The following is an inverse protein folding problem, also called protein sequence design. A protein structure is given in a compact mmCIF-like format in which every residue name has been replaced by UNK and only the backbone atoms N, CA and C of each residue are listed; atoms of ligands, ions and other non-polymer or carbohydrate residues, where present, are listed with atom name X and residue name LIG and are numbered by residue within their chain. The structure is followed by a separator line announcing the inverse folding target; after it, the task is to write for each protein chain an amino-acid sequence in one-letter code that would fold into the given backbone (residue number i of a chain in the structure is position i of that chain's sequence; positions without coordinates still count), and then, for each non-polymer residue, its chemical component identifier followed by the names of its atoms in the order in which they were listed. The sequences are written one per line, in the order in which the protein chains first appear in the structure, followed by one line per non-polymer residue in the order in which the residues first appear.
data_IF_647188305500
#
_entry.id   IF_647188305500
#
_cell.length_a   1.000
_cell.length_b   1.000
_cell.length_c   1.000
_cell.angle_alpha   90.00
_cell.angle_beta   90.00
_cell.angle_gamma   90.00
#
_symmetry.space_group_name_H-M   'P 1'
#
loop_
_entity.id
_entity.type
_entity.pdbx_description
1 polymer ?
#
# COMPACT_ATOMS: atom_id res chain seq x y z
N UNK A 1 4.20 -4.55 29.50
CA UNK A 1 3.69 -4.47 30.85
C UNK A 1 4.28 -6.01 31.29
N UNK A 2 4.30 -6.26 32.19
CA UNK A 2 4.89 -7.75 32.43
C UNK A 2 3.64 -7.97 34.09
N UNK A 3 2.59 -9.19 33.31
CA UNK A 3 2.02 -9.73 34.98
C UNK A 3 2.86 -10.77 35.26
N UNK A 4 3.67 -10.49 36.93
CA UNK A 4 4.77 -11.54 37.05
C UNK A 4 3.63 -12.84 37.59
N UNK A 5 4.19 -13.87 36.77
CA UNK A 5 3.59 -15.27 36.91
C UNK A 5 2.42 -15.75 35.63
N UNK A 6 2.18 -14.52 34.65
CA UNK A 6 1.49 -15.40 33.53
C UNK A 6 1.26 -14.93 32.22
N UNK A 7 1.88 -13.84 31.80
CA UNK A 7 1.95 -12.73 30.51
C UNK A 7 2.82 -11.17 30.97
N UNK A 8 3.79 -11.74 29.56
CA UNK A 8 4.36 -10.63 29.16
C UNK A 8 3.65 -10.09 27.63
N UNK A 9 3.53 -8.13 28.10
CA UNK A 9 2.96 -7.93 27.18
C UNK A 9 3.47 -6.81 26.49
N UNK A 10 3.74 -7.01 24.84
CA UNK A 10 4.59 -6.35 24.50
C UNK A 10 3.66 -4.58 23.67
N UNK A 11 4.71 -3.48 23.45
CA UNK A 11 3.85 -2.70 23.38
C UNK A 11 4.90 -1.70 22.69
N UNK A 12 4.87 -0.70 21.63
CA UNK A 12 5.69 -0.13 20.68
C UNK A 12 5.51 1.35 20.20
N UNK A 13 6.88 2.08 20.58
CA UNK A 13 6.12 3.35 20.09
C UNK A 13 7.65 3.81 19.70
N UNK A 14 7.58 3.15 17.91
CA UNK A 14 8.84 3.43 16.93
C UNK A 14 9.31 4.96 16.54
N UNK A 15 8.05 5.64 16.13
CA UNK A 15 8.26 7.47 16.23
C UNK A 15 8.71 8.06 17.42
N UNK A 16 8.94 7.72 18.50
CA UNK A 16 9.61 8.17 19.41
C UNK A 16 8.75 9.83 19.67
N UNK A 17 7.38 9.93 19.40
CA UNK A 17 6.86 10.98 19.82
C UNK A 17 6.22 11.48 20.93
N UNK A 18 6.18 10.06 21.79
CA UNK A 18 5.82 10.52 22.86
C UNK A 18 4.29 9.91 23.37
N UNK A 19 3.61 9.51 22.04
CA UNK A 19 2.09 9.59 22.09
C UNK A 19 1.60 7.96 22.26
N UNK A 20 0.65 7.64 21.81
CA UNK A 20 0.23 6.14 22.29
C UNK A 20 0.83 5.32 21.85
N UNK A 21 1.23 4.35 22.73
CA UNK A 21 1.69 2.76 22.62
C UNK A 21 1.30 1.81 22.37
N UNK A 22 1.24 1.71 21.18
CA UNK A 22 0.44 0.46 20.54
C UNK A 22 1.01 -0.73 20.24
N UNK A 23 -0.06 -1.86 20.34
CA UNK A 23 0.37 -3.29 21.08
C UNK A 23 1.43 -3.73 19.82
N UNK A 24 2.38 -5.02 20.33
CA UNK A 24 3.56 -5.06 19.17
C UNK A 24 3.58 -6.59 19.01
N UNK A 25 3.36 -7.27 18.51
CA UNK A 25 3.67 -6.71 16.65
C UNK A 25 2.50 -6.47 16.38
N UNK A 26 0.81 -7.21 16.49
CA UNK A 26 -0.23 -6.59 16.33
C UNK A 26 -1.28 -7.25 17.65
N UNK A 27 -2.03 -6.66 17.77
CA UNK A 27 -2.98 -6.84 18.97
C UNK A 27 -3.61 -7.90 19.12
N UNK A 28 -3.87 -8.63 18.33
CA UNK A 28 -3.78 -10.41 18.96
C UNK A 28 -2.14 -11.08 19.46
N UNK A 29 -1.17 -10.75 19.03
CA UNK A 29 0.20 -11.61 19.32
C UNK A 29 0.83 -10.90 20.40
N UNK A 30 0.29 -9.56 20.46
CA UNK A 30 1.37 -8.95 22.16
C UNK A 30 1.31 -9.38 22.91
N UNK A 31 0.19 -10.18 23.20
CA UNK A 31 0.55 -10.84 24.44
C UNK A 31 1.16 -12.11 24.47
N UNK A 32 2.06 -12.31 25.42
CA UNK A 32 3.21 -13.56 25.20
C UNK A 32 2.92 -14.46 26.94
N UNK A 33 2.27 -15.50 27.07
CA UNK A 33 2.40 -16.62 27.95
C UNK A 33 3.72 -17.04 28.01
N UNK A 34 3.63 -17.58 29.24
CA UNK A 34 5.33 -17.94 29.74
C UNK A 34 5.75 -19.36 28.80
N UNK A 35 4.15 -20.02 28.63
CA UNK A 35 4.38 -21.11 27.58
C UNK A 35 5.22 -21.07 26.18
N UNK A 36 5.07 -19.67 25.50
CA UNK A 36 5.57 -18.96 24.74
C UNK A 36 7.15 -18.97 24.57
N UNK A 37 7.77 -19.05 26.14
CA UNK A 37 8.86 -18.69 25.70
C UNK A 37 9.54 -20.44 25.51
N UNK A 38 8.81 -20.91 25.33
CA UNK A 38 10.03 -22.25 24.54
C UNK A 38 10.01 -22.15 23.26
N UNK A 39 9.17 -20.98 22.14
CA UNK A 39 9.29 -20.91 21.19
C UNK A 39 10.51 -19.96 20.51
N UNK A 40 11.46 -20.60 19.44
CA UNK A 40 12.83 -19.83 19.30
C UNK A 40 12.79 -18.12 19.01
N UNK A 41 11.89 -18.03 18.28
CA UNK A 41 11.09 -16.72 17.74
C UNK A 41 11.03 -15.41 18.53
N UNK A 42 9.96 -16.25 19.80
CA UNK A 42 9.81 -15.19 20.79
C UNK A 42 11.05 -15.00 21.96
N UNK A 43 11.81 -15.76 22.22
CA UNK A 43 13.42 -15.45 22.83
C UNK A 43 14.31 -14.87 22.18
N UNK A 44 14.12 -14.80 20.47
CA UNK A 44 14.79 -13.83 19.57
C UNK A 44 14.00 -12.62 19.86
N UNK A 45 13.00 -12.43 19.86
CA UNK A 45 12.07 -10.97 19.95
C UNK A 45 12.30 -10.28 21.08
N UNK A 46 12.11 -11.43 22.18
CA UNK A 46 12.48 -10.55 23.60
C UNK A 46 13.84 -9.76 23.82
N UNK A 47 14.92 -10.68 22.85
CA UNK A 47 16.39 -10.61 23.19
C UNK A 47 16.75 -9.00 22.99
N UNK A 48 16.20 -8.96 21.24
CA UNK A 48 16.09 -8.15 20.41
C UNK A 48 15.23 -6.52 21.74
N UNK A 49 14.46 -6.93 21.94
CA UNK A 49 13.80 -5.53 23.30
C UNK A 49 14.75 -4.91 23.39
N UNK A 50 16.23 -5.74 24.63
CA UNK A 50 17.33 -5.17 24.90
C UNK A 50 18.27 -4.70 24.74
N UNK A 51 18.27 -5.94 23.40
CA UNK A 51 20.41 -5.47 22.53
C UNK A 51 20.11 -4.94 21.06
N UNK A 52 18.85 -4.75 20.66
CA UNK A 52 18.65 -3.86 19.29
C UNK A 52 16.92 -3.45 18.96
N UNK A 53 16.08 -2.48 20.37
CA UNK A 53 14.82 -2.96 19.69
C UNK A 53 14.27 -2.27 18.35
N UNK A 54 15.53 -1.87 17.60
CA UNK A 54 14.97 -0.92 16.54
C UNK A 54 14.86 -1.95 15.43
N UNK A 55 16.11 -2.87 15.35
CA UNK A 55 15.66 -4.19 14.65
C UNK A 55 14.25 -4.49 14.87
N UNK A 56 13.42 -4.06 15.37
CA UNK A 56 11.98 -4.66 15.70
C UNK A 56 10.83 -3.74 15.00
N UNK A 57 11.43 -2.50 14.69
CA UNK A 57 10.73 -1.66 13.63
C UNK A 57 10.60 -2.00 12.22
N UNK A 58 9.27 -2.43 12.33
CA UNK A 58 9.07 -3.24 10.68
C UNK A 58 9.03 -2.08 9.77
N UNK A 59 9.09 -0.94 10.16
CA UNK A 59 9.36 0.36 9.03
C UNK A 59 10.91 0.14 8.48
N UNK A 60 11.88 0.11 9.65
CA UNK A 60 13.16 -0.17 9.19
C UNK A 60 13.52 -2.06 8.45
N UNK A 61 12.56 -2.32 8.59
CA UNK A 61 12.95 -3.73 7.64
C UNK A 61 12.26 -3.60 6.28
N UNK A 62 10.83 -2.92 6.13
CA UNK A 62 10.63 -2.48 4.65
C UNK A 62 11.40 -0.99 4.03
N UNK A 63 12.34 -0.38 4.98
CA UNK A 63 13.06 0.31 4.37
C UNK A 63 14.66 0.16 3.95
N UNK A 64 14.66 -1.22 4.38
CA UNK A 64 16.07 -1.75 4.51
C UNK A 64 15.45 -2.44 2.80
N UNK A 65 14.54 -3.46 3.19
CA UNK A 65 14.29 -3.90 1.75
C UNK A 65 13.98 -3.47 0.29
N UNK A 66 12.62 -2.23 0.41
CA UNK A 66 12.93 -1.06 -0.22
C UNK A 66 14.20 -1.00 -0.93
N UNK A 67 15.42 -0.40 -0.12
CA UNK A 67 16.37 0.05 -0.91
C UNK A 67 16.89 -0.85 -1.25
N UNK A 68 17.32 -2.23 -1.24
CA UNK A 68 18.14 -2.96 -2.11
C UNK A 68 17.31 -3.57 -3.28
N UNK A 69 16.04 -3.55 -2.89
CA UNK A 69 15.00 -3.47 -4.17
C UNK A 69 15.73 -2.63 -5.50
N UNK A 70 15.58 -1.26 -4.75
CA UNK A 70 15.33 -0.15 -5.57
C UNK A 70 17.03 0.49 -6.27
N UNK A 71 18.06 -0.27 -5.45
CA UNK A 71 19.05 -0.62 -5.73
C UNK A 71 19.56 -1.14 -7.34
N UNK A 72 19.01 -2.88 -7.23
CA UNK A 72 19.22 -3.61 -8.04
C UNK A 72 18.05 -3.20 -9.51
N UNK A 73 17.22 -2.57 -9.37
CA UNK A 73 16.03 -2.14 -10.35
C UNK A 73 16.93 -0.70 -10.96
N UNK A 74 17.33 -0.31 -10.36
CA UNK A 74 18.52 1.21 -10.88
C UNK A 74 19.15 0.55 -12.34
N UNK A 75 20.03 -0.47 -11.02
CA UNK A 75 21.27 -0.97 -12.14
C UNK A 75 20.78 -1.58 -13.21
N UNK A 76 19.66 -2.37 -13.20
CA UNK A 76 18.72 -2.86 -14.41
C UNK A 76 18.17 -2.07 -15.52
N UNK A 77 17.72 -0.46 -15.10
CA UNK A 77 17.30 0.47 -15.87
C UNK A 77 18.64 0.56 -16.71
N UNK A 78 19.78 0.72 -15.98
CA UNK A 78 20.75 1.54 -16.49
C UNK A 78 21.76 0.51 -17.08
N UNK A 79 21.40 -0.68 -17.46
CA UNK A 79 21.67 -1.65 -18.53
C UNK A 79 20.68 -1.96 -19.39
N UNK A 80 19.37 -1.41 -19.08
CA UNK A 80 18.52 -1.67 -20.33
C UNK A 80 18.55 -0.25 -21.32
N UNK A 81 18.98 0.84 -20.98
CA UNK A 81 19.01 2.27 -21.73
C UNK A 81 20.66 2.10 -22.23
N UNK A 82 21.45 1.82 -21.04
CA UNK A 82 22.74 1.02 -22.44
C UNK A 82 22.49 -0.01 -23.30
N UNK A 83 21.58 -0.67 -23.38
CA UNK A 83 21.34 -1.56 -24.52
C UNK A 83 20.67 -0.68 -25.24
N UNK A 84 20.00 0.30 -25.51
CA UNK A 84 19.58 0.97 -26.73
C UNK A 84 17.89 1.12 -26.88
N UNK A 85 17.26 1.03 -25.27
CA UNK A 85 16.34 1.06 -24.73
C UNK A 85 15.66 2.71 -24.43
N UNK A 86 14.96 3.19 -24.80
CA UNK A 86 14.42 4.75 -24.46
C UNK A 86 14.02 4.62 -23.17
N UNK A 87 14.63 5.43 -22.11
CA UNK A 87 14.45 5.34 -20.87
C UNK A 87 13.29 5.54 -20.44
N UNK A 88 11.80 6.03 -21.81
CA UNK A 88 10.42 6.23 -20.85
C UNK A 88 10.01 4.90 -21.18
N UNK A 89 10.58 3.85 -21.90
CA UNK A 89 9.75 2.36 -22.47
C UNK A 89 10.73 1.98 -21.39
N UNK A 90 11.98 2.00 -20.62
CA UNK A 90 12.24 0.90 -19.26
C UNK A 90 11.79 1.56 -18.39
N UNK A 91 11.18 2.64 -17.93
CA UNK A 91 10.76 3.25 -16.93
C UNK A 91 9.01 2.64 -16.99
N UNK A 92 8.17 2.48 -18.11
CA UNK A 92 7.11 1.62 -18.16
C UNK A 92 6.93 0.35 -18.32
N UNK A 93 8.48 -0.43 -18.96
CA UNK A 93 8.67 -1.89 -18.55
C UNK A 93 8.58 -2.15 -17.17
N UNK A 94 9.41 -1.54 -16.73
CA UNK A 94 9.87 -1.75 -15.05
C UNK A 94 8.40 -1.76 -14.25
N UNK A 95 7.78 -0.20 -14.41
CA UNK A 95 6.81 -0.23 -14.07
C UNK A 95 5.49 -1.54 -13.66
N UNK A 96 5.86 -2.36 -15.09
CA UNK A 96 4.45 -2.96 -15.04
C UNK A 96 5.37 -4.70 -14.19
N UNK A 97 6.48 -4.60 -14.80
CA UNK A 97 7.18 -5.53 -13.96
C UNK A 97 7.35 -5.78 -12.22
N UNK A 98 7.77 -4.91 -11.76
CA UNK A 98 7.07 -4.33 -10.59
C UNK A 98 6.36 -4.54 -9.99
N UNK A 99 5.09 -4.31 -10.42
CA UNK A 99 3.29 -4.81 -10.27
C UNK A 99 3.34 -6.37 -10.51
N UNK A 100 4.15 -6.91 -11.20
CA UNK A 100 3.53 -8.48 -11.16
C UNK A 100 4.40 -9.11 -10.40
N UNK A 101 5.48 -8.93 -9.50
CA UNK A 101 6.00 -9.33 -8.70
C UNK A 101 5.50 -8.78 -7.50
N UNK A 102 4.68 -7.72 -7.31
CA UNK A 102 4.05 -7.50 -6.28
C UNK A 102 2.45 -7.98 -5.99
N UNK A 103 2.23 -8.23 -7.31
CA UNK A 103 0.79 -9.36 -7.13
C UNK A 103 0.82 -10.42 -7.40
N UNK A 104 2.04 -11.12 -7.10
CA UNK A 104 1.99 -12.58 -6.84
C UNK A 104 2.26 -12.48 -5.45
N UNK A 105 3.04 -11.60 -4.88
CA UNK A 105 3.07 -11.84 -3.03
C UNK A 105 1.89 -11.21 -2.14
N UNK A 106 1.31 -10.72 -2.83
CA UNK A 106 -0.06 -10.44 -2.23
C UNK A 106 -1.31 -11.26 -2.54
N UNK A 107 -0.65 -12.15 -3.29
CA UNK A 107 -1.80 -13.52 -4.23
C UNK A 107 -3.11 -12.91 -5.16
N UNK A 108 -2.87 -12.06 -5.46
CA UNK A 108 -3.54 -11.36 -6.71
C UNK A 108 -3.38 -11.70 -8.26
N UNK A 109 -1.68 -12.25 -8.39
CA UNK A 109 -1.53 -13.53 -9.43
C UNK A 109 -1.39 -14.52 -8.03
N UNK A 110 -1.46 -16.09 -8.67
CA UNK A 110 -0.60 -16.96 -8.09
C UNK A 110 0.55 -16.68 -7.82
N UNK A 111 0.82 -17.25 -6.72
CA UNK A 111 1.98 -17.32 -5.64
C UNK A 111 3.49 -17.42 -6.74
N UNK A 112 4.31 -16.72 -6.54
CA UNK A 112 5.52 -17.26 -7.53
C UNK A 112 5.44 -17.42 -8.58
N UNK A 113 3.95 -16.91 -9.54
CA UNK A 113 4.02 -17.38 -10.70
C UNK A 113 5.24 -16.53 -11.83
N UNK A 114 5.42 -15.47 -11.69
CA UNK A 114 5.85 -14.11 -12.37
C UNK A 114 7.20 -14.31 -11.87
N UNK A 115 7.72 -14.85 -10.71
CA UNK A 115 9.22 -15.43 -10.50
C UNK A 115 9.47 -16.46 -11.17
N UNK A 116 8.20 -17.79 -11.50
CA UNK A 116 8.51 -18.87 -12.52
C UNK A 116 8.88 -18.30 -13.28
N UNK A 117 7.81 -17.52 -14.11
CA UNK A 117 7.89 -17.20 -15.60
C UNK A 117 9.30 -16.81 -16.43
N UNK A 118 9.72 -15.98 -15.14
CA UNK A 118 11.22 -15.28 -15.34
C UNK A 118 12.43 -16.60 -15.79
N UNK A 119 12.15 -17.35 -14.41
CA UNK A 119 13.33 -18.64 -14.28
C UNK A 119 12.69 -19.47 -15.44
N UNK A 120 11.48 -19.68 -16.01
CA UNK A 120 11.42 -21.06 -16.58
C UNK A 120 12.12 -20.68 -18.46
N UNK A 121 12.20 -19.00 -18.51
CA UNK A 121 12.78 -18.45 -19.92
C UNK A 121 14.02 -17.67 -20.16
N UNK A 122 15.13 -18.10 -18.66
CA UNK A 122 16.18 -17.63 -18.22
C UNK A 122 17.06 -17.48 -19.51
N UNK A 123 17.49 -18.71 -20.27
CA UNK A 123 18.22 -18.73 -21.46
C UNK A 123 17.28 -18.85 -22.70
N UNK A 124 16.14 -18.00 -22.96
CA UNK A 124 15.21 -17.72 -24.18
C UNK A 124 14.60 -16.50 -23.95
N UNK A 125 15.16 -15.14 -24.07
CA UNK A 125 14.79 -14.15 -23.72
C UNK A 125 14.02 -13.82 -25.17
N UNK A 126 13.86 -14.04 -26.23
CA UNK A 126 12.53 -13.85 -27.33
C UNK A 126 11.23 -14.44 -26.90
N UNK A 127 11.34 -16.11 -26.17
CA UNK A 127 10.28 -16.63 -25.42
C UNK A 127 9.86 -15.19 -24.25
N UNK A 128 10.85 -15.20 -23.37
CA UNK A 128 10.01 -14.33 -22.09
C UNK A 128 9.75 -12.71 -22.72
N UNK A 129 9.82 -12.02 -23.40
CA UNK A 129 9.77 -11.22 -24.07
C UNK A 129 7.94 -11.06 -24.60
N UNK A 130 8.07 -12.48 -25.26
CA UNK A 130 6.41 -12.63 -26.01
C UNK A 130 5.63 -12.94 -24.63
N UNK A 131 5.78 -13.90 -23.43
CA UNK A 131 5.28 -14.69 -22.65
C UNK A 131 4.72 -13.35 -21.67
N UNK A 132 5.95 -12.24 -21.34
CA UNK A 132 5.79 -11.27 -20.45
C UNK A 132 4.36 -10.06 -21.16
N UNK A 133 4.57 -10.08 -22.73
CA UNK A 133 3.30 -9.60 -23.66
C UNK A 133 2.62 -10.26 -23.58
N UNK A 134 2.40 -11.25 -22.81
CA UNK A 134 0.74 -12.27 -23.08
C UNK A 134 0.43 -11.85 -21.67
N UNK A 135 1.51 -12.38 -20.53
CA UNK A 135 0.78 -12.54 -19.14
C UNK A 135 0.04 -10.61 -18.81
N UNK A 136 0.86 -9.45 -19.69
CA UNK A 136 0.29 -8.27 -19.16
C UNK A 136 -0.92 -8.28 -19.88
N UNK A 137 -1.22 -8.58 -21.18
CA UNK A 137 -2.88 -8.38 -22.13
C UNK A 137 -3.63 -9.10 -21.48
N UNK A 138 -3.37 -10.30 -20.37
CA UNK A 138 -4.35 -11.31 -20.02
C UNK A 138 -4.38 -10.27 -18.42
N UNK A 139 -3.62 -9.60 -17.97
CA UNK A 139 -3.53 -8.48 -17.08
C UNK A 139 -4.44 -7.75 -16.85
N UNK A 140 -4.99 -6.73 -18.59
CA UNK A 140 -5.77 -5.93 -18.39
C UNK A 140 -6.89 -6.21 -18.98
N UNK A 141 -7.48 -7.50 -19.49
CA UNK A 141 -8.64 -8.14 -19.31
C UNK A 141 -9.66 -8.71 -18.62
N UNK A 142 -8.35 -9.28 -17.48
CA UNK A 142 -8.79 -10.37 -17.05
C UNK A 142 -9.36 -11.87 -17.53
N UNK A 143 -8.90 -12.82 -17.07
CA UNK A 143 -9.62 -14.42 -17.81
C UNK A 143 -8.31 -15.23 -17.25
N UNK A 144 -8.32 -16.28 -18.41
CA UNK A 144 -7.12 -17.32 -18.28
C UNK A 144 -6.25 -17.39 -18.97
N UNK A 145 -4.79 -17.22 -18.18
CA UNK A 145 -3.64 -16.21 -18.63
C UNK A 145 -2.94 -17.61 -19.39
N UNK A 146 -2.47 -17.80 -20.44
CA UNK A 146 -1.55 -18.81 -20.79
C UNK A 146 -0.33 -18.99 -20.27
N UNK A 147 0.43 -17.57 -20.17
CA UNK A 147 1.69 -17.14 -19.67
C UNK A 147 1.62 -18.18 -18.11
N UNK A 148 0.94 -18.05 -17.51
CA UNK A 148 1.08 -18.30 -15.94
C UNK A 148 0.35 -19.46 -15.93
N UNK A 149 -0.70 -20.33 -16.81
CA UNK A 149 -1.47 -21.56 -17.03
C UNK A 149 -2.33 -21.33 -15.76
N UNK A 150 -3.15 -20.13 -15.58
CA UNK A 150 -3.78 -19.98 -14.45
C UNK A 150 -4.79 -18.72 -14.37
N UNK A 151 -5.58 -18.73 -13.79
CA UNK A 151 -6.79 -17.48 -13.77
C UNK A 151 -5.91 -16.30 -13.39
N UNK A 152 -6.21 -15.17 -14.34
CA UNK A 152 -5.72 -14.00 -13.31
C UNK A 152 -6.65 -13.12 -13.44
N UNK A 153 -6.79 -12.29 -12.58
CA UNK A 153 -7.81 -10.91 -12.16
C UNK A 153 -7.66 -9.46 -13.75
N UNK A 154 -8.54 -8.97 -13.28
CA UNK A 154 -8.77 -7.83 -14.80
C UNK A 154 -8.38 -6.47 -13.48
N UNK A 155 -7.04 -6.17 -14.19
CA UNK A 155 -5.97 -4.66 -13.54
C UNK A 155 -5.99 -3.90 -14.45
N UNK A 156 -7.28 -2.87 -14.44
CA UNK A 156 -7.54 -1.51 -15.31
C UNK A 156 -7.18 -0.34 -15.04
N UNK A 157 -6.00 -0.04 -14.58
CA UNK A 157 -5.34 1.20 -14.03
C UNK A 157 -4.56 2.04 -15.36
N UNK A 158 -5.05 1.57 -16.56
CA UNK A 158 -4.21 1.96 -17.91
C UNK A 158 -2.64 1.44 -17.94
N UNK A 159 -2.43 0.69 -16.65
CA UNK A 159 -0.70 0.77 -16.61
C UNK A 159 -0.20 -0.63 -17.90
N UNK A 160 -1.66 -1.55 -18.00
CA UNK A 160 -1.33 -2.57 -18.72
C UNK A 160 -1.93 -2.48 -20.53
N UNK A 161 -2.42 -1.29 -20.47
CA UNK A 161 -2.53 -1.16 -22.05
C UNK A 161 -1.94 -0.86 -22.90
N UNK A 162 -2.81 -0.96 -24.38
CA UNK A 162 -1.53 -0.53 -25.32
C UNK A 162 -1.11 -1.55 -26.20
N UNK A 163 -0.88 -2.95 -26.12
CA UNK A 163 0.62 -3.70 -26.00
C UNK A 163 1.09 -3.99 -27.09
N UNK A 164 0.61 -3.20 -28.36
CA UNK A 164 0.84 -3.24 -29.41
C UNK A 164 1.92 -2.34 -29.55
N UNK A 165 2.27 -1.34 -28.27
CA UNK A 165 3.07 -0.30 -28.42
C UNK A 165 4.64 -0.67 -28.71
N UNK A 166 5.35 0.01 -29.39
CA UNK A 166 6.66 -0.52 -29.41
C UNK A 166 7.28 -0.25 -27.93
N UNK A 167 8.21 -0.86 -27.46
CA UNK A 167 8.79 -0.48 -25.93
C UNK A 167 8.06 -1.47 -25.12
N UNK A 168 6.66 -1.98 -25.28
CA UNK A 168 5.65 -2.09 -24.33
C UNK A 168 6.32 -3.71 -23.60
N UNK A 169 6.72 -4.37 -24.50
CA UNK A 169 7.60 -5.66 -23.27
C UNK A 169 9.57 -5.85 -23.98
N UNK A 170 10.20 -5.78 -23.48
CA UNK A 170 11.62 -5.32 -23.76
C UNK A 170 12.14 -6.55 -24.00
N UNK A 171 13.25 -6.63 -25.51
CA UNK A 171 14.07 -7.77 -25.20
C UNK A 171 15.31 -7.43 -24.57
N UNK A 172 15.09 -8.65 -23.73
CA UNK A 172 16.58 -8.95 -22.48
C UNK A 172 17.10 -9.24 -23.36
N UNK A 173 18.47 -8.79 -22.13
CA UNK A 173 19.78 -10.17 -22.49
C UNK A 173 19.48 -11.14 -20.91
N UNK A 174 20.25 -12.06 -21.09
CA UNK A 174 20.12 -13.34 -20.09
C UNK A 174 20.70 -12.66 -18.79
N UNK A 175 22.04 -11.86 -18.97
CA UNK A 175 21.99 -11.23 -17.40
C UNK A 175 20.78 -10.02 -16.69
N UNK A 176 20.32 -9.37 -17.76
CA UNK A 176 19.38 -8.57 -17.38
C UNK A 176 18.22 -8.83 -17.01
N UNK A 177 17.84 -10.38 -17.22
CA UNK A 177 16.39 -11.56 -17.23
C UNK A 177 17.26 -12.34 -15.06
N UNK A 178 18.48 -12.35 -15.24
CA UNK A 178 19.38 -12.66 -14.00
C UNK A 178 18.97 -11.70 -13.38
N UNK A 179 18.75 -10.43 -13.18
CA UNK A 179 19.19 -9.21 -12.85
C UNK A 179 17.43 -9.07 -12.14
N UNK A 180 16.28 -8.94 -13.39
CA UNK A 180 15.09 -8.93 -12.51
C UNK A 180 14.97 -10.00 -12.06
N UNK A 181 15.35 -10.90 -12.15
CA UNK A 181 14.97 -12.64 -11.53
C UNK A 181 15.26 -12.19 -9.55
N UNK A 182 16.46 -11.81 -9.62
CA UNK A 182 16.72 -11.38 -8.33
C UNK A 182 15.82 -10.52 -7.62
N UNK A 183 15.28 -9.34 -8.24
CA UNK A 183 14.39 -8.42 -7.88
C UNK A 183 13.28 -9.32 -7.29
N UNK A 184 12.89 -9.94 -8.01
CA UNK A 184 11.24 -11.04 -8.33
C UNK A 184 11.10 -11.93 -6.62
N UNK A 185 13.18 -12.29 -6.63
CA UNK A 185 12.94 -12.94 -5.40
C UNK A 185 13.14 -12.41 -3.75
N UNK A 186 13.07 -11.17 -3.90
CA UNK A 186 12.49 -10.05 -2.55
C UNK A 186 11.09 -10.07 -2.17
N UNK A 187 11.22 -10.23 -0.77
CA UNK A 187 9.91 -10.15 -0.34
C UNK A 187 8.57 -9.07 -0.40
N UNK A 188 7.86 -8.75 -1.38
CA UNK A 188 7.16 -7.61 -1.76
C UNK A 188 5.94 -7.13 -0.84
N UNK A 189 6.30 -8.00 0.47
CA UNK A 189 5.02 -7.45 1.50
C UNK A 189 5.52 -6.35 2.00
N UNK A 190 7.08 -6.73 2.23
CA UNK A 190 8.03 -5.62 3.07
C UNK A 190 8.65 -4.35 1.97
N UNK A 191 8.19 -4.52 0.40
CA UNK A 191 8.67 -3.60 -0.26
C UNK A 191 7.56 -2.15 -0.39
N UNK A 192 8.37 -0.66 0.29
CA UNK A 192 7.52 0.34 0.28
C UNK A 192 6.83 0.61 -0.75
N UNK A 193 5.18 0.86 -1.08
CA UNK A 193 5.37 1.37 -2.78
C UNK A 193 5.66 2.51 -3.19
N UNK A 194 6.21 3.35 -2.26
CA UNK A 194 7.39 4.39 -2.27
C UNK A 194 8.52 3.92 -3.90
N UNK A 195 8.90 2.97 -3.76
CA UNK A 195 9.62 2.42 -5.08
C UNK A 195 9.24 3.01 -5.96
N UNK A 196 7.63 2.60 -6.02
CA UNK A 196 7.72 2.93 -7.65
C UNK A 196 7.57 4.85 -8.24
N UNK A 197 7.74 5.64 -7.58
CA UNK A 197 8.01 6.81 -8.17
C UNK A 197 10.00 6.83 -7.47
N UNK A 198 10.42 6.21 -6.87
CA UNK A 198 12.10 6.29 -7.13
C UNK A 198 12.59 5.54 -7.83
N UNK A 199 12.50 4.87 -8.90
CA UNK A 199 13.16 4.24 -10.08
C UNK A 199 13.03 5.18 -11.19
N UNK A 200 11.63 5.67 -11.57
CA UNK A 200 11.83 6.80 -12.43
C UNK A 200 12.48 8.07 -12.44
N UNK A 201 12.85 8.32 -11.31
CA UNK A 201 13.49 9.41 -10.75
C UNK A 201 14.43 9.33 -10.65
N UNK A 202 15.60 8.05 -11.04
CA UNK A 202 16.59 7.71 -10.79
C UNK A 202 17.00 7.63 -12.52
N UNK A 203 16.36 8.05 -13.41
CA UNK A 203 16.90 7.90 -14.95
C UNK A 203 16.84 9.59 -15.07
N UNK A 204 16.83 10.69 -14.65
CA UNK A 204 17.44 11.61 -14.84
C UNK A 204 18.80 11.72 -14.49
N UNK A 205 19.89 12.71 -15.46
CA UNK A 205 21.19 13.14 -14.66
C UNK A 205 21.12 13.83 -13.64
N UNK A 206 22.16 13.87 -12.53
CA UNK A 206 22.17 14.48 -11.26
C UNK A 206 21.90 16.17 -11.62
N UNK A 207 22.21 16.81 -13.01
CA UNK A 207 21.99 17.98 -13.23
C UNK A 207 20.57 18.58 -13.16
N UNK A 208 19.26 17.63 -14.24
CA UNK A 208 18.27 17.24 -14.48
C UNK A 208 17.14 17.14 -13.17
N UNK A 209 17.34 16.51 -12.02
CA UNK A 209 17.05 16.30 -10.70
C UNK A 209 16.85 17.43 -10.17
N UNK A 210 18.78 17.74 -10.06
CA UNK A 210 18.46 18.98 -9.12
C UNK A 210 17.52 20.25 -9.85
N UNK A 211 17.39 20.25 -11.04
CA UNK A 211 16.22 21.36 -11.92
C UNK A 211 14.92 21.34 -11.77
N UNK A 212 14.59 20.01 -11.67
CA UNK A 212 13.01 19.96 -11.17
C UNK A 212 13.04 19.61 -9.83
N UNK A 213 13.81 19.42 -8.66
CA UNK A 213 13.63 19.28 -7.57
C UNK A 213 13.21 18.26 -7.15
N UNK A 214 13.09 17.19 -7.88
CA UNK A 214 13.34 15.59 -7.77
C UNK A 214 13.56 14.41 -6.35
N UNK A 215 13.38 14.59 -5.44
CA UNK A 215 13.49 14.24 -4.33
C UNK A 215 12.48 13.64 -3.96
N UNK A 216 12.98 12.27 -3.68
CA UNK A 216 11.69 11.86 -2.79
C UNK A 216 11.99 11.78 -1.39
N UNK A 217 11.28 12.00 -0.79
CA UNK A 217 10.71 12.52 0.83
C UNK A 217 10.48 11.11 1.60
N UNK A 218 11.72 11.07 2.11
CA UNK A 218 11.35 9.39 3.26
C UNK A 218 9.78 9.13 4.02
N UNK A 219 10.06 8.10 4.31
CA UNK A 219 8.50 7.72 5.26
C UNK A 219 8.42 9.10 6.38
N UNK A 220 9.69 9.10 7.44
CA UNK A 220 9.46 9.54 8.36
C UNK A 220 9.30 10.84 8.77
N UNK A 221 10.16 11.74 7.05
CA UNK A 221 9.60 13.06 6.79
C UNK A 221 8.34 13.44 6.24
N UNK A 222 7.47 12.81 5.85
CA UNK A 222 6.38 12.70 5.31
C UNK A 222 5.28 12.46 6.97
N UNK A 223 5.79 11.81 7.74
CA UNK A 223 5.10 11.73 9.06
C UNK A 223 5.01 12.24 9.98
N UNK A 224 6.22 13.63 10.44
CA UNK A 224 6.55 14.52 10.70
C UNK A 224 5.41 15.56 9.65
N UNK A 225 4.70 15.76 8.90
CA UNK A 225 3.90 16.17 8.50
C UNK A 225 2.46 15.97 8.98
N UNK A 226 2.39 14.86 7.60
CA UNK A 226 0.64 13.72 8.45
C UNK A 226 0.57 14.03 9.52
N UNK A 227 1.17 13.50 10.00
CA UNK A 227 0.92 12.32 11.87
C UNK A 227 0.37 14.01 12.56
N UNK A 228 0.53 15.00 12.81
CA UNK A 228 0.39 15.97 13.50
C UNK A 228 -1.04 16.77 12.60
N UNK A 229 -0.82 16.78 11.54
CA UNK A 229 -1.83 17.73 10.69
C UNK A 229 -3.01 16.94 9.93
N UNK A 230 -3.03 15.52 9.74
CA UNK A 230 -4.18 15.30 9.53
C UNK A 230 -4.67 13.72 10.60
N UNK A 231 -3.63 13.18 11.42
CA UNK A 231 -3.85 11.78 12.00
C UNK A 231 -4.15 12.12 13.59
N UNK A 232 -3.87 13.28 14.05
CA UNK A 232 -3.40 13.31 15.31
C UNK A 232 -5.33 14.28 15.57
N UNK A 233 -5.45 15.11 14.70
CA UNK A 233 -7.59 15.95 15.04
C UNK A 233 -8.24 14.20 14.80
N UNK A 234 -8.07 13.43 13.31
CA UNK A 234 -9.05 12.14 13.68
C UNK A 234 -9.21 11.52 14.48
N UNK A 235 -7.67 11.28 15.26
CA UNK A 235 -7.99 10.46 16.39
C UNK A 235 -8.20 11.17 17.52
N UNK A 236 -8.45 12.15 17.64
CA UNK A 236 -9.12 13.01 18.87
C UNK A 236 -10.47 13.25 18.80
N UNK A 237 -10.93 12.83 17.14
CA UNK A 237 -12.50 12.74 16.70
C UNK A 237 -13.14 11.42 17.27
N UNK A 238 -12.14 10.33 16.64
CA UNK A 238 -12.41 8.97 16.50
C UNK A 238 -12.53 8.75 18.44
N UNK A 239 -11.34 8.93 19.57
CA UNK A 239 -11.89 9.26 20.94
C UNK A 239 -13.51 9.54 21.15
N UNK A 240 -13.47 10.93 20.89
CA UNK A 240 -14.96 11.40 21.02
C UNK A 240 -15.84 10.62 20.56
N UNK A 241 -16.04 9.96 19.07
CA UNK A 241 -16.72 8.86 18.84
C UNK A 241 -17.11 7.85 19.42
N UNK A 242 -15.71 7.13 19.71
CA UNK A 242 -15.50 5.59 20.05
C UNK A 242 -16.04 6.04 21.90
N UNK A 243 -15.81 7.19 22.28
CA UNK A 243 -16.34 7.16 24.08
C UNK A 243 -18.25 7.47 23.93
N UNK A 244 -18.66 8.14 23.25
CA UNK A 244 -20.27 8.16 23.07
C UNK A 244 -20.54 6.43 22.47
N UNK A 245 -19.69 6.12 21.58
CA UNK A 245 -20.71 5.09 21.31
C UNK A 245 -21.07 4.32 22.07
N UNK A 246 -19.65 3.73 22.95
CA UNK A 246 -19.57 2.67 23.90
C UNK A 246 -20.30 3.22 25.27
N UNK A 247 -20.68 4.39 25.21
CA UNK A 247 -22.01 4.62 26.67
C UNK A 247 -23.34 4.38 25.68
N UNK A 248 -23.76 4.51 24.48
CA UNK A 248 -24.48 4.29 24.34
C UNK A 248 -24.71 2.93 23.96
N UNK A 249 -24.03 1.82 24.17
CA UNK A 249 -23.86 0.57 24.06
C UNK A 249 -24.08 -0.29 25.23
N UNK A 250 -23.36 0.59 26.49
CA UNK A 250 -23.55 0.32 27.79
C UNK A 250 -25.24 1.04 28.22
N UNK A 251 -25.92 1.65 27.99
CA UNK A 251 -27.22 2.33 27.84
C UNK A 251 -28.42 1.32 27.42
N UNK A 252 -27.63 0.79 26.21
CA UNK A 252 -28.72 -0.31 25.63
C UNK A 252 -28.78 -1.79 26.01
N UNK A 253 -27.46 -2.12 26.85
CA UNK A 253 -27.58 -3.10 27.96
C UNK A 253 -28.57 -3.57 28.88
N UNK A 254 -28.49 -2.02 29.77
CA UNK A 254 -29.19 -1.75 30.41
C UNK A 254 -31.08 -2.14 30.47
N UNK A 255 -31.05 -2.11 28.75
CA UNK A 255 -32.42 -2.09 28.32
C UNK A 255 -32.66 -3.46 27.70
N UNK A 256 -34.23 -3.48 27.67
CA UNK A 256 -34.46 -4.58 27.30
C UNK A 256 -35.87 -4.90 25.68
N UNK A 257 -35.40 -5.72 24.72
CA UNK A 257 -36.11 -5.61 23.95
C UNK A 257 -36.37 -4.11 22.54
N UNK A 258 -36.96 -3.90 21.92
CA UNK A 258 -36.87 -2.65 20.71
C UNK A 258 -35.85 -1.46 21.25
N UNK A 259 -36.33 -0.73 23.04
CA UNK A 259 -35.46 0.07 23.19
C UNK A 259 -34.27 -0.59 23.53
N UNK A 260 -33.45 -1.39 23.48
CA UNK A 260 -32.14 -1.96 23.81
C UNK A 260 -31.83 -2.09 22.08
N UNK A 261 -32.39 -2.45 21.31
CA UNK A 261 -32.13 -2.52 19.65
C UNK A 261 -32.25 -0.63 19.02
N UNK A 262 -33.65 -0.46 19.61
CA UNK A 262 -32.47 1.46 19.15
C UNK A 262 -32.08 1.98 19.56
N UNK A 263 -31.03 2.00 20.64
CA UNK A 263 -30.30 2.57 21.48
C UNK A 263 -28.70 1.66 21.21
N UNK A 264 -28.83 0.44 21.01
CA UNK A 264 -28.00 0.01 20.07
C UNK A 264 -27.43 0.18 18.55
N UNK A 265 -28.70 0.89 18.03
CA UNK A 265 -28.85 1.39 16.79
C UNK A 265 -27.97 3.24 16.49
N UNK A 266 -28.29 3.49 17.49
CA UNK A 266 -28.09 4.90 17.79
C UNK A 266 -26.13 4.91 18.04
N UNK A 267 -25.38 3.81 18.40
CA UNK A 267 -24.79 3.76 19.14
C UNK A 267 -23.59 3.67 17.84
N UNK A 268 -24.28 2.05 16.68
CA UNK A 268 -23.75 1.89 15.62
C UNK A 268 -23.88 3.25 14.56
N UNK A 269 -24.98 4.28 14.65
CA UNK A 269 -25.09 5.31 13.92
C UNK A 269 -24.07 6.44 13.72
N UNK A 270 -23.42 6.70 15.29
CA UNK A 270 -22.71 7.33 15.41
C UNK A 270 -21.13 6.72 14.93
N UNK A 271 -20.97 5.48 14.94
CA UNK A 271 -19.74 4.81 14.20
C UNK A 271 -19.58 5.01 12.87
N UNK A 272 -20.89 4.90 12.24
CA UNK A 272 -21.43 4.82 10.45
C UNK A 272 -20.86 6.18 10.39
N UNK A 273 -21.29 7.46 10.99
CA UNK A 273 -21.19 8.96 10.65
C UNK A 273 -19.77 9.19 11.01
N UNK A 274 -18.79 9.13 11.79
CA UNK A 274 -17.27 9.20 11.55
C UNK A 274 -16.56 8.47 10.35
N UNK A 275 -17.05 6.76 10.31
CA UNK A 275 -16.50 6.13 9.29
C UNK A 275 -16.96 7.26 7.74
N UNK A 276 -18.05 7.48 7.50
CA UNK A 276 -18.79 8.20 6.14
C UNK A 276 -17.74 9.81 6.21
N UNK A 277 -17.42 10.37 7.33
CA UNK A 277 -16.30 11.17 7.43
C UNK A 277 -14.97 10.84 7.16
N UNK A 278 -14.55 9.83 7.28
CA UNK A 278 -13.15 9.03 6.69
C UNK A 278 -13.34 9.01 5.10
N UNK A 279 -14.23 8.36 4.72
CA UNK A 279 -14.22 8.01 3.33
C UNK A 279 -14.80 8.96 2.23
N UNK A 280 -15.58 10.50 3.34
CA UNK A 280 -16.07 11.78 1.98
C UNK A 280 -14.47 12.42 2.07
N UNK A 281 -13.37 12.45 3.63
CA UNK A 281 -12.09 13.37 2.90
C UNK A 281 -11.39 13.21 2.30
N UNK A 282 -10.71 14.63 2.11
CA UNK A 282 -9.86 14.75 0.38
C UNK A 282 -8.62 15.36 0.90
N UNK A 283 -8.20 14.66 0.72
CA UNK A 283 -6.29 15.04 0.84
C UNK A 283 -5.99 15.46 -0.34
N UNK A 284 -5.40 16.89 -0.14
CA UNK A 284 -4.75 17.41 -1.39
C UNK A 284 -2.97 17.25 -1.42
N UNK A 285 -2.47 17.27 -1.98
CA UNK A 285 -0.75 17.60 -2.97
C UNK A 285 -0.34 17.78 -3.61
N UNK A 286 -0.17 19.13 -3.95
CA UNK A 286 -0.11 19.69 -5.36
C UNK A 286 1.19 19.36 -5.76
N UNK A 287 2.12 19.06 -5.58
CA UNK A 287 3.42 18.67 -5.90
C UNK A 287 3.97 17.33 -5.75
N UNK A 288 3.07 16.40 -5.91
CA UNK A 288 2.70 14.66 -5.14
C UNK A 288 4.07 13.74 -5.48
N UNK A 289 4.55 14.32 -7.01
CA UNK A 289 6.64 13.38 -7.05
C UNK A 289 6.07 11.96 -7.13
N UNK A 290 6.41 11.77 -6.23
CA UNK A 290 6.20 9.82 -6.36
C UNK A 290 4.81 9.22 -5.64
N UNK A 291 4.06 10.21 -5.07
CA UNK A 291 2.99 9.79 -4.60
C UNK A 291 3.01 9.20 -2.92
N UNK A 292 3.91 9.46 -2.69
CA UNK A 292 4.49 8.85 -0.90
C UNK A 292 3.57 9.98 -0.31
N UNK A 293 3.65 11.25 -0.06
CA UNK A 293 2.77 11.39 0.73
C UNK A 293 1.21 11.09 1.03
N UNK A 294 0.64 11.39 -0.08
CA UNK A 294 -0.80 11.01 -0.42
C UNK A 294 -1.17 8.87 0.20
N UNK A 295 0.71 8.10 -0.05
CA UNK A 295 -0.10 6.62 0.08
C UNK A 295 0.12 6.38 1.76
N UNK A 296 1.57 7.19 2.60
CA UNK A 296 0.94 6.92 4.09
C UNK A 296 -0.05 7.47 4.24
N UNK A 297 -0.88 9.00 3.53
CA UNK A 297 -1.86 9.70 4.32
C UNK A 297 -3.09 8.49 4.52
N UNK A 298 -3.02 7.86 3.11
CA UNK A 298 -4.08 6.92 2.79
C UNK A 298 -3.53 5.53 3.97
N UNK A 299 -2.66 5.19 4.05
CA UNK A 299 -2.18 4.54 4.96
C UNK A 299 -3.02 4.77 6.35
N UNK A 300 -3.11 5.67 7.08
CA UNK A 300 -2.98 5.95 8.32
C UNK A 300 -4.75 6.04 8.40
N UNK A 301 -5.42 6.32 7.37
CA UNK A 301 -6.86 6.73 7.32
C UNK A 301 -7.39 5.21 7.36
N UNK A 302 -6.79 4.60 6.60
CA UNK A 302 -6.89 2.78 6.08
C UNK A 302 -6.59 2.25 7.85
N UNK A 303 -5.74 2.31 8.38
CA UNK A 303 -5.52 1.86 10.25
C UNK A 303 -6.61 2.17 10.95
N UNK A 304 -7.18 3.38 10.74
CA UNK A 304 -8.48 4.06 11.40
C UNK A 304 -9.34 3.48 11.01
N UNK A 305 -9.99 3.84 9.75
CA UNK A 305 -10.63 2.92 9.22
C UNK A 305 -11.07 1.78 9.82
N UNK A 306 -9.65 0.70 9.81
CA UNK A 306 -9.88 -0.52 10.42
C UNK A 306 -10.45 -0.70 11.46
N UNK A 307 -10.25 -0.26 12.76
CA UNK A 307 -10.52 0.63 14.26
C UNK A 307 -11.91 0.84 14.09
N UNK A 308 -13.02 1.72 13.36
CA UNK A 308 -14.53 2.01 12.95
C UNK A 308 -14.89 0.69 12.79
N UNK A 309 -14.57 0.02 12.13
CA UNK A 309 -15.15 -1.43 11.27
C UNK A 309 -15.12 -2.47 12.39
N UNK A 310 -13.89 -3.05 13.41
CA UNK A 310 -14.09 -3.79 14.39
C UNK A 310 -14.62 -3.57 15.54
N UNK A 311 -14.87 -2.25 15.60
CA UNK A 311 -16.00 -1.19 16.75
C UNK A 311 -17.71 -1.75 16.46
N UNK A 312 -17.76 -1.34 14.87
CA UNK A 312 -18.79 -1.69 14.31
C UNK A 312 -19.43 -3.34 14.52
N UNK A 313 -18.15 -3.90 14.44
CA UNK A 313 -18.15 -5.86 14.16
C UNK A 313 -18.33 -5.97 15.66
N UNK A 314 -18.09 -5.44 16.37
CA UNK A 314 -18.01 -6.24 17.99
C UNK A 314 -19.82 -5.38 18.50
N UNK A 315 -20.24 -3.98 17.94
CA UNK A 315 -21.36 -3.80 17.69
C UNK A 315 -22.66 -4.64 17.01
N UNK A 316 -22.40 -5.70 16.97
CA UNK A 316 -23.30 -6.95 16.08
C UNK A 316 -23.68 -6.38 14.44
N UNK A 317 -22.48 -5.34 13.91
CA UNK A 317 -22.71 -5.07 12.70
C UNK A 317 -22.27 -5.79 11.73
N UNK A 318 -23.00 -7.22 10.95
CA UNK A 318 -22.13 -8.48 10.84
C UNK A 318 -23.07 -8.02 9.06
N UNK A 319 -24.02 -7.96 8.84
CA UNK A 319 -24.36 -7.92 7.57
C UNK A 319 -24.08 -7.29 6.46
N UNK A 320 -23.48 -5.86 6.47
CA UNK A 320 -22.80 -5.11 5.66
C UNK A 320 -21.85 -5.90 5.00
N UNK A 321 -20.69 -6.46 5.91
CA UNK A 321 -19.20 -7.46 5.39
C UNK A 321 -20.06 -8.04 4.00
N UNK A 322 -21.41 -8.55 4.22
CA UNK A 322 -21.78 -9.35 2.92
C UNK A 322 -22.36 -8.43 1.85
N UNK A 323 -22.49 -7.40 1.95
CA UNK A 323 -22.92 -6.63 0.97
C UNK A 323 -21.60 -5.87 0.40
N UNK A 324 -21.65 -6.14 -0.70
CA UNK A 324 -20.31 -5.78 -1.50
C UNK A 324 -20.67 -4.71 -2.05
N UNK A 325 -21.09 -3.64 -1.46
CA UNK A 325 -21.12 -1.95 -1.73
C UNK A 325 -20.55 -1.20 -0.71
N UNK A 326 -20.35 -1.35 0.39
CA UNK A 326 -19.83 -0.55 1.71
C UNK A 326 -19.24 0.38 1.10
N UNK A 327 -19.20 2.01 1.49
CA UNK A 327 -18.57 2.84 1.75
C UNK A 327 -17.39 2.52 2.06
N UNK A 328 -16.22 2.84 1.46
CA UNK A 328 -14.61 2.63 2.31
C UNK A 328 -13.67 3.79 1.79
N UNK A 329 -12.88 3.71 2.39
CA UNK A 329 -11.73 5.05 2.04
C UNK A 329 -10.89 4.43 1.10
N UNK A 330 -10.76 4.86 0.06
CA UNK A 330 -10.17 4.56 -1.11
C UNK A 330 -9.15 5.13 -2.04
N UNK A 331 -8.29 5.23 -2.77
CA UNK A 331 -7.40 6.35 -3.70
C UNK A 331 -8.13 7.20 -4.13
N UNK A 332 -9.46 7.11 -4.42
CA UNK A 332 -10.14 8.68 -4.44
C UNK A 332 -10.25 9.62 -3.74
N UNK A 333 -9.96 9.03 -2.38
CA UNK A 333 -9.74 10.27 -1.23
C UNK A 333 -8.11 11.16 -1.07
N UNK A 334 -7.19 10.36 -2.11
CA UNK A 334 -6.07 11.09 -1.95
C UNK A 334 -5.92 11.79 -3.16
N UNK A 335 -6.10 13.11 -3.20
CA UNK A 335 -4.84 13.58 -4.74
C UNK A 335 -6.17 14.51 -5.48
N UNK A 336 -5.49 15.44 -6.04
CA UNK A 336 -5.81 16.54 -7.41
C UNK A 336 -4.57 17.19 -7.36
N UNK A 337 -3.95 17.51 -9.09
CA UNK A 337 -2.81 18.41 -9.47
C UNK A 337 -1.56 17.76 -8.80
N UNK A 338 -0.49 17.83 -8.94
CA UNK A 338 0.33 18.13 -10.30
C UNK A 338 1.86 17.70 -9.86
N UNK A 339 2.44 17.13 -11.47
CA UNK A 339 3.70 17.28 -11.98
C UNK A 339 3.99 16.87 -13.34
N UNK A 340 4.64 17.13 -14.16
CA UNK A 340 5.35 17.48 -15.84
C UNK A 340 5.53 16.03 -16.42
N UNK A 341 6.19 14.86 -15.52
CA UNK A 341 5.97 13.59 -16.33
C UNK A 341 5.45 12.64 -15.61
N UNK A 342 4.87 11.08 -16.34
CA UNK A 342 4.76 10.07 -15.72
C UNK A 342 3.91 10.11 -14.66
N UNK A 343 2.80 9.75 -15.62
CA UNK A 343 1.17 9.20 -14.75
C UNK A 343 1.28 8.21 -13.78
N UNK A 344 1.61 7.08 -15.01
CA UNK A 344 1.19 5.63 -14.65
C UNK A 344 1.74 5.47 -13.22
N UNK A 345 3.33 5.12 -13.36
CA UNK A 345 3.93 4.63 -12.02
C UNK A 345 3.35 5.53 -10.73
N UNK A 346 2.77 6.48 -10.54
CA UNK A 346 2.31 7.00 -9.70
C UNK A 346 0.84 6.53 -8.92
N UNK A 347 0.26 5.79 -10.02
CA UNK A 347 -1.01 5.57 -10.12
C UNK A 347 -0.74 4.29 -9.10
N UNK A 348 0.07 3.22 -9.71
CA UNK A 348 0.74 2.05 -9.75
C UNK A 348 0.94 2.02 -8.16
N UNK A 349 1.80 2.93 -7.62
CA UNK A 349 2.13 3.04 -5.93
C UNK A 349 0.95 2.84 -5.01
N UNK A 350 -0.04 3.50 -5.45
CA UNK A 350 -1.25 4.54 -4.15
C UNK A 350 -2.26 2.89 -4.07
N UNK A 351 -2.41 2.09 -5.51
CA UNK A 351 -3.06 0.96 -5.74
C UNK A 351 -2.18 -0.31 -5.08
N UNK A 352 -1.10 -0.61 -5.03
CA UNK A 352 -0.40 -1.14 -4.68
C UNK A 352 -0.65 -1.20 -3.02
N UNK A 353 -0.51 0.46 -2.10
CA UNK A 353 -0.27 0.30 -0.82
C UNK A 353 -1.25 0.16 -0.11
N UNK A 354 -3.07 0.53 -1.18
CA UNK A 354 -4.27 0.07 -0.93
C UNK A 354 -4.06 -1.39 -0.69
N UNK A 355 -4.06 -2.47 -1.84
CA UNK A 355 -3.72 -3.33 -2.42
C UNK A 355 -2.98 -4.26 -0.70
N UNK A 356 -1.90 -3.88 -0.54
CA UNK A 356 -1.35 -4.24 0.64
C UNK A 356 -2.54 -4.16 2.10
N UNK A 357 -3.01 -3.17 1.98
CA UNK A 357 -3.50 -2.63 3.47
C UNK A 357 -4.87 -4.00 3.23
N UNK A 358 -5.96 -4.02 2.06
CA UNK A 358 -7.01 -4.72 2.04
C UNK A 358 -6.68 -6.20 2.10
N UNK A 359 -5.35 -7.19 1.71
CA UNK A 359 -5.31 -8.22 1.45
C UNK A 359 -5.11 -8.61 2.96
N UNK A 360 -3.85 -7.87 3.88
CA UNK A 360 -3.86 -7.76 5.13
C UNK A 360 -5.19 -7.98 6.37
N UNK A 361 -6.25 -6.93 6.19
CA UNK A 361 -7.08 -7.26 6.85
C UNK A 361 -8.67 -7.42 6.11
N UNK A 362 -9.17 -7.56 5.17
CA UNK A 362 -10.47 -8.76 4.85
C UNK A 362 -9.55 -9.91 3.61
N UNK A 363 -8.70 -10.04 3.40
CA UNK A 363 -8.18 -11.23 2.29
C UNK A 363 -8.63 -10.92 1.01
N UNK A 364 -7.92 -11.63 0.08
CA UNK A 364 -8.18 -11.83 -1.58
C UNK A 364 -9.63 -11.83 -2.42
N UNK A 365 -10.59 -12.39 -1.57
CA UNK A 365 -12.38 -12.63 -1.58
C UNK A 365 -12.66 -11.30 -1.90
N UNK A 366 -12.17 -10.48 -1.34
CA UNK A 366 -13.19 -8.97 -1.58
C UNK A 366 -12.50 -8.10 -2.44
N UNK A 367 -12.04 -8.61 -3.06
CA UNK A 367 -11.17 -7.20 -3.99
C UNK A 367 -12.27 -7.43 -5.24
N UNK A 368 -12.91 -6.17 -5.28
CA UNK A 368 -13.45 -6.11 -6.57
C UNK A 368 -12.77 -5.88 -7.99
N UNK A 369 -13.20 -6.35 -9.27
CA UNK A 369 -12.52 -6.01 -10.69
C UNK A 369 -12.94 -4.98 -11.56
N UNK A 370 -13.10 -4.23 -11.79
CA UNK A 370 -11.20 -4.24 -11.73
C UNK A 370 -10.84 -3.72 -10.61
N UNK A 371 -8.90 -4.77 -10.21
CA UNK A 371 -8.33 -4.88 -9.37
C UNK A 371 -8.22 -3.34 -8.98
N UNK A 372 -7.77 -2.55 -10.10
CA UNK A 372 -7.24 -1.40 -10.46
C UNK A 372 -8.20 -0.44 -10.96
N UNK A 373 -8.64 1.00 -10.17
CA UNK A 373 -9.60 1.85 -11.20
C UNK A 373 -8.55 3.55 -11.47
N UNK A 374 -9.16 3.52 -12.44
CA UNK A 374 -8.91 5.21 -12.62
C UNK A 374 -9.40 6.23 -12.44
N UNK A 375 -9.30 6.33 -11.33
CA UNK A 375 -10.46 7.53 -10.70
C UNK A 375 -10.08 9.28 -10.86
N UNK A 376 -9.11 9.32 -12.34
CA UNK A 376 -8.88 11.09 -12.88
C UNK A 376 -8.62 11.57 -11.99
N UNK A 377 -8.14 11.01 -11.03
CA UNK A 377 -7.55 12.33 -9.73
C UNK A 377 -6.53 12.68 -9.82
N UNK A 378 -5.59 11.85 -9.87
CA UNK A 378 -4.49 12.00 -10.68
C UNK A 378 -3.75 12.95 -11.87
N UNK A 379 -3.83 14.13 -11.79
CA UNK A 379 -3.10 14.82 -13.06
C UNK A 379 -1.69 15.45 -13.38
N UNK A 380 -1.14 15.05 -14.66
CA UNK A 380 0.55 15.79 -14.91
C UNK A 380 -0.40 16.93 -15.42
N UNK A 381 -0.11 18.10 -14.76
CA UNK A 381 0.05 19.60 -15.31
C UNK A 381 0.77 20.43 -14.07
N UNK A 382 1.22 21.71 -15.03
CA UNK A 382 1.86 22.79 -13.73
C UNK A 382 0.90 23.13 -12.61
N UNK A 383 1.31 22.93 -11.62
CA UNK A 383 1.23 23.72 -10.35
C UNK A 383 0.34 24.92 -10.20
N UNK A 384 1.65 26.14 -10.67
CA UNK A 384 1.79 27.62 -10.46
C UNK A 384 1.14 28.17 -12.03
N UNK A 385 1.15 27.76 -12.90
CA UNK A 385 0.89 28.13 -13.94
C UNK A 385 -0.65 28.12 -14.39
N UNK A 386 -1.34 27.85 -13.41
CA UNK A 386 -2.96 27.37 -13.57
C UNK A 386 -3.89 28.27 -12.41
N UNK A 387 -3.57 29.26 -11.78
CA UNK A 387 -4.34 30.60 -11.64
C UNK A 387 -4.96 30.87 -12.34
N UNK A 388 -6.27 31.07 -12.09
CA UNK A 388 -6.95 31.99 -12.92
C UNK A 388 -7.78 32.52 -11.82
N UNK A 389 -8.02 34.28 -11.85
CA UNK A 389 -8.83 34.85 -11.02
C UNK A 389 -9.86 34.58 -10.38
N UNK A 390 -9.81 33.34 -8.98
CA UNK A 390 -11.37 33.21 -8.35
C UNK A 390 -10.80 33.25 -7.12
N UNK A 391 -10.18 34.14 -6.30
CA UNK A 391 -10.61 33.78 -4.91
C UNK A 391 -11.73 33.94 -4.05
N UNK A 392 -11.89 33.14 -3.06
CA UNK A 392 -13.31 33.12 -2.29
C UNK A 392 -13.69 34.33 -2.06
N UNK A 393 -15.25 33.94 -2.60
CA UNK A 393 -16.58 34.35 -2.41
C UNK A 393 -17.09 33.36 -1.07
#
# INVERSE_FOLDING_TARGET
MADIGHVIELYSEFTRSGATYVPFPDPRSHRIALSDLAKPEIRKRLKLIWTDPLALDPSRVSASTTRAVAAQLADLAKSLEQSGHHAHHVAAFLTRSLFSMFAEDVELLPKGSFLKLLQDHETNPPALQGMLRALWMDMDQGGFSAALSAPVLRFNGKLFKEPTKDGYSLLLNTQQIAQLTRAAQANWLEVEPAIFGTLPERAPSPTERHALGAHYTPRAYVERLVLPTMVEPLRAGWANVQAAAVLLASEAAELTGKAAEEKMLEARAELKKFHHQLCTLRVLDPACGSGNFLYVTLEHLKRLEGEVINQLEAFGETQSTLGLEGETVTPATAGHRAERTRRGSRRAGLWIGYLQWHTRTRGNKAVAEPVVHDYGNIECRDAVLAWADTDLA
#
